data_IF_043544934739
#
_entry.id   IF_043544934739
#
_cell.length_a   1.000
_cell.length_b   1.000
_cell.length_c   1.000
_cell.angle_alpha   90.00
_cell.angle_beta   90.00
_cell.angle_gamma   90.00
#
_symmetry.space_group_name_H-M   'P 1'
#
loop_
_entity.id
_entity.type
_entity.pdbx_description
1 polymer ?
#
# COMPACT_ATOMS: atom_id res chain seq x y z
N UNK A 1 -13.77 8.10 18.10
CA UNK A 1 -13.58 7.31 17.14
C UNK A 1 -14.16 7.23 15.61
N UNK A 2 -15.29 6.39 15.30
CA UNK A 2 -15.74 5.60 13.98
C UNK A 2 -16.07 7.04 13.49
N UNK A 3 -16.68 8.00 14.02
CA UNK A 3 -17.12 9.17 13.04
C UNK A 3 -15.90 10.30 12.70
N UNK A 4 -14.83 10.11 13.30
CA UNK A 4 -13.15 10.83 12.71
C UNK A 4 -12.99 10.00 11.49
N UNK A 5 -13.18 8.39 11.75
CA UNK A 5 -12.13 7.87 10.51
C UNK A 5 -13.54 7.98 8.94
N UNK A 6 -14.54 8.17 9.50
CA UNK A 6 -15.51 8.00 8.56
C UNK A 6 -14.89 9.46 7.92
N UNK A 7 -15.34 10.38 8.08
CA UNK A 7 -14.40 12.15 7.36
C UNK A 7 -13.39 12.07 7.16
N UNK A 8 -12.36 11.17 7.70
CA UNK A 8 -11.32 10.78 6.94
C UNK A 8 -11.31 10.64 5.49
N UNK A 9 -11.70 9.51 5.71
CA UNK A 9 -11.96 8.53 4.19
C UNK A 9 -12.46 9.40 3.34
N UNK A 10 -13.93 10.00 3.79
CA UNK A 10 -14.18 11.22 2.79
C UNK A 10 -13.28 12.43 2.16
N UNK A 11 -12.70 12.97 3.31
CA UNK A 11 -11.52 13.50 2.52
C UNK A 11 -10.09 13.66 1.58
N UNK A 12 -10.22 11.94 2.12
CA UNK A 12 -9.11 11.39 1.12
C UNK A 12 -9.84 11.10 0.19
N UNK A 13 -11.11 10.22 -0.44
CA UNK A 13 -11.95 10.57 -1.56
C UNK A 13 -11.96 12.10 -1.97
N UNK A 14 -11.59 12.87 -1.45
CA UNK A 14 -12.22 14.43 -2.08
C UNK A 14 -11.19 15.00 -2.84
N UNK A 15 -11.31 15.93 -3.80
CA UNK A 15 -10.73 16.55 -4.81
C UNK A 15 -9.50 17.28 -3.48
N UNK A 16 -8.33 17.17 -3.73
CA UNK A 16 -7.30 17.61 -2.77
C UNK A 16 -6.40 16.28 -1.28
N UNK A 17 -7.40 15.19 -1.99
CA UNK A 17 -6.80 14.03 -1.13
C UNK A 17 -5.17 13.68 -0.67
N UNK A 18 -4.52 14.29 -2.18
CA UNK A 18 -3.51 13.96 -2.36
C UNK A 18 -1.96 14.57 -1.36
N UNK A 19 -2.74 16.02 -0.59
CA UNK A 19 -2.19 16.53 -0.27
C UNK A 19 -1.91 16.44 1.48
N UNK A 20 -2.76 15.32 2.44
CA UNK A 20 -2.57 14.68 3.58
C UNK A 20 -4.05 15.19 4.23
N UNK A 21 -4.50 15.17 5.33
CA UNK A 21 -5.95 15.28 6.42
C UNK A 21 -5.56 16.66 7.06
N UNK A 22 -6.92 17.34 6.73
CA UNK A 22 -6.74 18.61 7.35
C UNK A 22 -7.43 18.33 8.78
N UNK A 23 -6.98 17.80 10.05
CA UNK A 23 -7.32 17.46 11.17
C UNK A 23 -8.33 18.51 12.18
N UNK A 24 -8.16 19.94 11.78
CA UNK A 24 -9.62 20.79 12.08
C UNK A 24 -10.83 21.14 11.70
N UNK A 25 -10.56 20.31 10.30
CA UNK A 25 -11.22 20.30 9.07
C UNK A 25 -12.30 18.97 9.10
N UNK A 26 -11.72 17.70 9.81
CA UNK A 26 -12.03 16.68 10.06
C UNK A 26 -13.43 17.05 11.28
N UNK A 27 -12.23 17.06 12.41
CA UNK A 27 -12.82 17.61 13.92
C UNK A 27 -14.38 18.21 13.17
N UNK A 28 -14.22 19.46 12.64
CA UNK A 28 -15.56 19.41 12.75
C UNK A 28 -16.62 18.93 11.23
N UNK A 29 -16.41 18.40 10.37
CA UNK A 29 -17.25 17.41 9.59
C UNK A 29 -17.46 16.15 10.38
N UNK A 30 -16.85 15.88 11.57
CA UNK A 30 -17.25 14.65 12.39
C UNK A 30 -18.00 14.88 13.44
N UNK A 31 -17.94 16.37 13.91
CA UNK A 31 -18.69 17.11 14.96
C UNK A 31 -18.97 16.81 16.17
N UNK A 32 -17.08 17.01 16.04
CA UNK A 32 -16.27 17.14 17.83
C UNK A 32 -15.55 17.65 17.54
N UNK A 33 -14.61 18.03 19.31
CA UNK A 33 -13.81 19.18 19.10
C UNK A 33 -12.76 18.84 18.59
N UNK A 34 -12.11 19.55 18.81
CA UNK A 34 -10.56 18.94 17.96
C UNK A 34 -9.68 18.58 18.87
N UNK A 35 -9.94 18.71 19.91
CA UNK A 35 -9.29 17.69 21.33
C UNK A 35 -9.26 16.59 21.09
N UNK A 36 -10.59 16.43 20.74
CA UNK A 36 -10.85 14.99 20.99
C UNK A 36 -10.46 14.22 19.90
N UNK A 37 -10.43 14.64 18.67
CA UNK A 37 -10.00 13.96 17.02
C UNK A 37 -8.32 13.61 17.95
N UNK A 38 -7.57 14.88 18.44
CA UNK A 38 -5.88 14.63 18.80
C UNK A 38 -5.76 13.39 19.94
N UNK A 39 -6.79 13.60 20.87
CA UNK A 39 -6.76 12.09 21.73
C UNK A 39 -6.72 11.02 21.43
N UNK A 40 -7.11 11.14 20.28
CA UNK A 40 -7.37 9.14 19.38
C UNK A 40 -6.59 9.52 18.49
N UNK A 41 -6.41 10.27 17.77
CA UNK A 41 -5.55 10.34 17.03
C UNK A 41 -3.92 11.59 16.98
N UNK A 42 -3.41 11.23 17.99
CA UNK A 42 -1.93 12.20 17.89
C UNK A 42 -1.21 13.13 16.99
N UNK A 43 -1.52 12.45 16.11
CA UNK A 43 -0.85 12.42 14.72
C UNK A 43 -1.58 12.37 13.34
N UNK A 44 -1.77 12.86 12.48
CA UNK A 44 -2.13 12.65 11.31
C UNK A 44 -1.82 11.23 10.75
N UNK A 45 -0.82 10.72 10.48
CA UNK A 45 -0.14 9.51 10.76
C UNK A 45 -1.01 7.98 11.48
N UNK A 46 -1.12 8.49 13.00
CA UNK A 46 -1.80 7.79 13.53
C UNK A 46 -3.34 7.36 12.89
N UNK A 47 -3.94 7.78 12.17
CA UNK A 47 -4.69 8.00 11.92
C UNK A 47 -5.15 7.73 10.30
N UNK A 48 -4.50 7.42 9.56
CA UNK A 48 -3.91 7.14 8.36
C UNK A 48 -3.83 5.99 8.35
N UNK A 49 -2.81 5.16 9.40
CA UNK A 49 -2.78 3.99 9.95
C UNK A 49 -4.10 3.68 10.47
N UNK A 50 -4.79 4.07 11.47
CA UNK A 50 -5.89 3.33 11.42
C UNK A 50 -6.73 2.89 10.69
N UNK A 51 -7.00 4.06 9.71
CA UNK A 51 -7.56 3.77 8.44
C UNK A 51 -7.57 3.17 7.31
N UNK A 52 -5.67 2.61 7.22
CA UNK A 52 -5.65 1.58 6.32
C UNK A 52 -4.91 0.11 6.59
N UNK A 53 -5.31 0.36 7.59
CA UNK A 53 -4.91 -1.14 8.63
C UNK A 53 -5.68 -2.35 8.17
N UNK A 54 -7.44 -2.30 8.04
CA UNK A 54 -8.02 -3.50 7.38
C UNK A 54 -7.42 -3.79 5.82
N UNK A 55 -6.92 -2.54 5.20
CA UNK A 55 -6.85 -3.19 3.66
C UNK A 55 -5.38 -3.45 3.59
N UNK A 56 -4.32 -2.90 4.75
CA UNK A 56 -3.08 -3.54 4.91
C UNK A 56 -2.97 -5.06 5.68
N UNK A 57 -3.87 -5.16 6.33
CA UNK A 57 -4.23 -7.00 6.53
C UNK A 57 -4.85 -7.79 5.68
N UNK A 58 -5.42 -7.32 4.72
CA UNK A 58 -6.01 -8.01 3.48
C UNK A 58 -4.80 -8.71 2.56
N UNK A 59 -3.65 -6.82 2.15
CA UNK A 59 -2.32 -7.52 1.73
C UNK A 59 -1.56 -8.60 2.68
N UNK A 60 -1.04 -8.64 3.84
CA UNK A 60 -0.65 -9.53 4.43
C UNK A 60 -1.04 -10.96 3.81
N UNK A 61 -2.49 -10.98 4.14
CA UNK A 61 -3.15 -11.96 4.34
C UNK A 61 -3.25 -12.70 2.49
N UNK A 62 -3.03 -11.92 1.30
CA UNK A 62 -2.88 -12.21 0.35
C UNK A 62 -1.07 -12.70 0.35
N UNK A 63 -0.30 -11.66 0.78
CA UNK A 63 1.40 -12.25 0.64
C UNK A 63 1.09 -13.82 1.25
N UNK A 64 0.60 -14.36 2.37
CA UNK A 64 0.66 -15.51 3.09
C UNK A 64 0.10 -16.47 2.29
N UNK A 65 -0.78 -15.93 1.43
CA UNK A 65 -1.14 -17.73 0.47
C UNK A 65 -0.29 -17.65 -0.51
N UNK A 66 0.25 -16.29 -1.21
CA UNK A 66 1.42 -16.76 -1.99
C UNK A 66 2.99 -17.46 -1.40
N UNK A 67 3.02 -17.29 -0.25
CA UNK A 67 4.17 -17.76 0.13
C UNK A 67 3.88 -19.58 0.17
N UNK A 68 3.03 -19.95 0.51
CA UNK A 68 2.27 -21.29 0.49
C UNK A 68 1.61 -21.49 -1.05
N UNK A 69 1.79 -21.28 -2.21
CA UNK A 69 1.64 -21.37 -3.52
C UNK A 69 3.11 -21.83 -4.12
N UNK A 70 3.13 -23.39 -4.34
CA UNK A 70 4.80 -23.87 -4.82
C UNK A 70 4.95 -23.41 -6.41
N UNK A 71 4.02 -23.05 -7.11
CA UNK A 71 4.34 -22.29 -8.11
C UNK A 71 5.01 -21.07 -8.56
N UNK A 72 6.34 -20.77 -9.00
CA UNK A 72 7.15 -20.47 -9.91
C UNK A 72 6.48 -18.69 -10.71
N UNK A 73 7.12 -17.42 -9.94
CA UNK A 73 6.72 -16.23 -10.67
C UNK A 73 4.92 -16.54 -11.19
N UNK A 74 4.55 -16.87 -10.81
CA UNK A 74 2.64 -17.29 -11.00
C UNK A 74 2.08 -16.40 -9.82
N UNK A 75 2.70 -16.10 -8.19
CA UNK A 75 1.98 -15.67 -7.12
C UNK A 75 2.49 -14.21 -7.57
N UNK A 76 3.94 -13.33 -7.42
CA UNK A 76 4.49 -12.20 -7.46
C UNK A 76 2.97 -11.39 -8.17
N UNK A 77 2.86 -12.07 -9.67
CA UNK A 77 2.30 -11.20 -10.54
C UNK A 77 1.38 -10.75 -10.33
N UNK A 78 0.41 -11.69 -9.26
CA UNK A 78 -1.14 -11.65 -8.66
C UNK A 78 -0.88 -10.63 -7.63
N UNK A 79 -0.14 -10.58 -6.78
CA UNK A 79 0.47 -10.36 -5.38
C UNK A 79 0.83 -8.64 -6.01
N UNK A 80 1.40 -8.30 -6.95
CA UNK A 80 1.70 -7.08 -7.58
C UNK A 80 0.52 -6.45 -7.95
N UNK A 81 -0.52 -6.91 -8.99
CA UNK A 81 -1.92 -6.24 -9.53
C UNK A 81 -2.35 -5.69 -7.94
N UNK A 82 -2.80 -6.81 -7.08
CA UNK A 82 -3.52 -6.75 -6.05
C UNK A 82 -3.40 -5.48 -5.34
N UNK A 83 -1.99 -5.14 -5.34
CA UNK A 83 -1.14 -4.28 -4.05
C UNK A 83 -1.71 -2.58 -4.77
N UNK A 84 -1.52 -2.82 -6.21
CA UNK A 84 -1.49 -1.75 -6.94
C UNK A 84 -2.92 -1.23 -7.05
N UNK A 85 -3.69 -2.17 -6.98
CA UNK A 85 -5.28 -2.64 -6.87
C UNK A 85 -5.73 -1.53 -5.87
N UNK A 86 -4.97 -1.93 -4.43
CA UNK A 86 -5.74 -1.53 -2.95
C UNK A 86 -5.30 -0.54 -2.81
N UNK A 87 -3.82 -0.35 -3.17
CA UNK A 87 -3.36 1.41 -3.28
C UNK A 87 -4.07 2.41 -3.57
N UNK A 88 -4.68 2.00 -5.11
CA UNK A 88 -5.83 2.83 -5.66
C UNK A 88 -6.74 2.86 -5.25
N UNK A 89 -7.60 2.20 -4.47
CA UNK A 89 -8.93 2.09 -3.88
C UNK A 89 -8.90 2.82 -2.38
N UNK A 90 -7.55 2.74 -2.19
CA UNK A 90 -7.05 3.21 -0.67
C UNK A 90 -6.47 4.04 -0.44
N UNK A 91 -6.37 5.50 -0.68
CA UNK A 91 -5.87 5.82 -0.12
C UNK A 91 -4.44 6.62 0.90
N UNK A 92 -5.41 5.90 2.20
CA UNK A 92 -4.86 5.41 3.95
C UNK A 92 -3.87 4.75 3.36
N UNK A 93 -4.07 3.45 2.84
CA UNK A 93 -3.00 2.15 2.71
C UNK A 93 -1.78 2.70 1.53
N UNK A 94 -2.00 3.51 0.22
CA UNK A 94 -1.46 4.24 -0.33
C UNK A 94 -0.56 5.12 0.86
N UNK A 95 -0.82 6.00 1.42
CA UNK A 95 0.39 6.91 2.62
C UNK A 95 0.82 5.95 3.65
N UNK A 96 -0.51 4.52 4.27
CA UNK A 96 0.70 3.82 5.20
C UNK A 96 2.14 3.26 4.43
N UNK A 97 1.70 2.81 3.29
CA UNK A 97 3.17 1.90 2.28
C UNK A 97 3.99 2.81 2.00
N UNK A 98 3.77 4.34 1.74
CA UNK A 98 4.75 4.95 1.30
C UNK A 98 5.43 5.66 2.43
N UNK A 99 5.31 5.27 3.60
CA UNK A 99 5.91 5.80 4.95
C UNK A 99 6.96 5.07 4.94
N UNK A 100 8.22 5.07 5.50
CA UNK A 100 9.68 4.31 5.62
C UNK A 100 8.75 3.41 7.17
N UNK A 101 8.72 3.66 7.95
CA UNK A 101 8.02 3.46 9.03
C UNK A 101 6.31 3.45 9.43
N UNK A 102 6.35 2.65 10.37
CA UNK A 102 4.81 3.17 11.14
C UNK A 102 5.09 3.70 12.42
N UNK A 103 3.62 4.53 12.63
CA UNK A 103 3.64 4.79 14.10
C UNK A 103 3.22 4.28 14.97
N UNK A 104 2.46 3.25 14.64
CA UNK A 104 1.83 1.98 15.50
C UNK A 104 2.44 0.98 15.57
N UNK A 105 2.77 0.37 16.99
CA UNK A 105 3.24 -1.32 17.02
C UNK A 105 2.69 -1.78 16.27
N UNK A 106 1.28 -2.08 16.11
CA UNK A 106 0.25 -2.75 14.84
C UNK A 106 0.73 -2.99 13.61
N UNK A 107 0.36 -2.02 13.27
CA UNK A 107 1.00 -1.26 12.00
C UNK A 107 2.20 -1.95 11.62
N UNK A 108 3.05 -1.54 12.23
CA UNK A 108 4.56 -1.98 12.21
C UNK A 108 4.83 -3.56 11.60
N UNK A 109 4.41 -4.43 12.69
CA UNK A 109 4.05 -5.96 12.62
C UNK A 109 3.05 -6.08 11.34
N UNK A 110 2.42 -5.83 10.99
CA UNK A 110 1.63 -6.04 9.77
C UNK A 110 2.85 -5.37 8.29
N UNK A 111 3.32 -4.18 8.66
CA UNK A 111 4.48 -4.04 7.76
C UNK A 111 5.93 -4.96 7.26
N UNK A 112 6.49 -5.77 8.53
CA UNK A 112 7.28 -6.33 8.77
C UNK A 112 6.79 -7.52 8.02
N UNK A 113 5.34 -8.41 8.53
CA UNK A 113 4.91 -9.67 8.25
C UNK A 113 4.70 -9.24 6.61
N UNK A 114 4.18 -8.35 5.83
CA UNK A 114 4.44 -7.79 4.27
C UNK A 114 5.69 -7.54 3.70
N UNK A 115 6.52 -7.57 4.71
CA UNK A 115 7.83 -7.39 3.91
C UNK A 115 8.36 -8.76 3.71
N UNK A 116 8.67 -9.39 4.95
CA UNK A 116 9.16 -10.61 4.89
C UNK A 116 8.24 -12.02 3.99
N UNK A 117 6.95 -11.36 4.03
CA UNK A 117 6.67 -12.66 3.03
C UNK A 117 6.63 -12.44 1.35
N UNK A 118 6.87 -11.10 1.42
CA UNK A 118 7.31 -10.26 -0.27
C UNK A 118 8.69 -11.28 -0.60
N UNK A 119 9.80 -10.91 0.71
CA UNK A 119 11.07 -11.38 0.22
C UNK A 119 10.89 -12.92 -0.11
N UNK A 120 10.07 -13.84 0.59
CA UNK A 120 10.17 -15.14 0.72
C UNK A 120 9.39 -15.83 -1.24
N UNK A 121 8.75 -14.84 -1.34
CA UNK A 121 8.29 -14.84 -2.94
C UNK A 121 9.17 -14.59 -4.11
N UNK A 122 10.37 -13.55 -3.42
CA UNK A 122 10.91 -13.34 -4.58
C UNK A 122 12.27 -13.84 -4.33
N UNK A 123 12.79 -14.59 -3.70
CA UNK A 123 13.55 -15.64 -3.11
C UNK A 123 13.29 -17.13 -3.65
N UNK A 124 12.40 -17.30 -3.54
CA UNK A 124 11.78 -18.16 -4.51
C UNK A 124 12.00 -18.16 -5.96
N UNK A 125 11.22 -16.96 -6.55
CA UNK A 125 11.26 -16.30 -7.62
C UNK A 125 12.79 -16.37 -8.80
N UNK A 126 13.29 -15.51 -7.62
CA UNK A 126 15.04 -15.54 -7.53
C UNK A 126 16.04 -16.94 -8.09
N UNK A 127 15.47 -18.25 -6.97
CA UNK A 127 15.93 -19.71 -6.83
C UNK A 127 15.10 -20.20 -8.95
N UNK A 128 14.59 -19.90 -9.17
CA UNK A 128 13.56 -19.98 -10.10
C UNK A 128 14.58 -19.49 -11.68
N UNK A 129 15.06 -18.18 -11.44
CA UNK A 129 15.57 -17.59 -12.53
C UNK A 129 14.87 -16.45 -13.33
N UNK A 130 13.64 -16.32 -12.11
CA UNK A 130 12.40 -15.68 -12.75
C UNK A 130 12.55 -13.93 -12.43
N UNK A 131 13.40 -13.46 -11.55
CA UNK A 131 13.57 -12.47 -10.68
C UNK A 131 14.95 -11.78 -10.85
N UNK A 132 15.23 -11.18 -10.44
CA UNK A 132 16.99 -10.50 -10.96
C UNK A 132 17.13 -10.17 -9.41
N UNK A 133 18.97 -10.69 -8.87
CA UNK A 133 19.19 -9.90 -7.72
C UNK A 133 19.35 -9.15 -6.98
N UNK A 134 19.32 -7.85 -7.85
CA UNK A 134 19.37 -6.39 -7.03
C UNK A 134 18.45 -5.40 -6.79
N UNK A 135 17.37 -5.92 -6.80
CA UNK A 135 15.97 -5.82 -6.15
C UNK A 135 15.20 -7.01 -5.00
N UNK A 136 15.23 -5.99 -4.21
CA UNK A 136 14.75 -6.17 -2.80
C UNK A 136 13.10 -6.23 -2.65
N UNK A 137 11.94 -6.38 -1.25
CA UNK A 137 11.10 -5.74 -1.51
C UNK A 137 10.60 -4.76 -0.93
N UNK A 138 11.67 -3.53 -0.60
CA UNK A 138 11.76 -2.41 -0.58
C UNK A 138 11.68 -1.74 -1.62
N UNK A 139 12.71 -1.93 -2.50
CA UNK A 139 12.55 -1.57 -4.29
C UNK A 139 11.41 -1.74 -4.63
N UNK A 140 10.68 -3.19 -4.65
CA UNK A 140 9.02 -4.03 -4.63
C UNK A 140 8.02 -2.49 -4.44
N UNK A 141 8.56 -2.90 -2.97
CA UNK A 141 7.22 -1.71 -2.45
C UNK A 141 7.40 -0.17 -2.95
N UNK A 142 8.45 0.61 -3.02
CA UNK A 142 8.83 1.72 -4.12
C UNK A 142 8.20 2.22 -5.38
N UNK A 143 8.75 1.61 -6.11
CA UNK A 143 8.49 1.09 -7.33
C UNK A 143 6.99 0.57 -7.62
N UNK A 144 5.81 -0.10 -6.66
CA UNK A 144 4.39 -0.12 -6.57
C UNK A 144 3.86 1.66 -6.17
N UNK A 145 4.55 2.08 -5.20
CA UNK A 145 3.93 3.30 -4.77
C UNK A 145 4.15 4.00 -5.34
N UNK A 146 5.25 4.73 -6.26
CA UNK A 146 5.43 5.32 -7.47
C UNK A 146 4.60 4.84 -8.67
N UNK A 147 4.18 3.63 -9.14
CA UNK A 147 3.18 3.27 -10.24
C UNK A 147 2.21 3.77 -9.60
N UNK A 148 1.37 3.17 -8.47
CA UNK A 148 -0.10 4.02 -7.92
C UNK A 148 -0.19 5.20 -8.16
N UNK A 149 1.10 6.37 -7.17
CA UNK A 149 0.94 7.98 -7.86
C UNK A 149 0.64 8.36 -9.35
N UNK A 150 1.76 7.42 -10.54
CA UNK A 150 1.43 7.67 -11.52
C UNK A 150 0.05 7.60 -12.41
N UNK A 151 -0.43 6.15 -11.90
CA UNK A 151 -1.95 5.71 -12.45
C UNK A 151 -3.02 6.85 -11.73
N UNK A 152 -2.85 7.70 -10.52
CA UNK A 152 -3.28 8.24 -10.17
C UNK A 152 -3.73 9.98 -10.88
N UNK A 153 -2.42 9.96 -11.07
CA UNK A 153 -2.27 11.41 -11.34
C UNK A 153 -3.04 11.29 -12.98
N UNK A 154 -3.16 10.35 -13.67
CA UNK A 154 -3.49 9.86 -14.93
C UNK A 154 -5.26 10.47 -15.27
N UNK A 155 -5.51 11.14 -16.46
CA UNK A 155 -6.96 11.85 -16.79
C UNK A 155 -7.70 9.91 -16.89
N UNK A 156 -9.08 10.30 -16.04
CA UNK A 156 -9.97 8.90 -15.54
C UNK A 156 -10.42 8.16 -16.67
N UNK A 157 -9.57 7.73 -17.68
CA UNK A 157 -10.06 6.14 -18.46
C UNK A 157 -9.49 4.98 -17.32
N UNK A 158 -10.22 4.02 -17.63
CA UNK A 158 -9.71 3.05 -17.03
C UNK A 158 -8.13 2.71 -17.50
N UNK A 159 -7.35 3.24 -16.22
CA UNK A 159 -5.73 3.47 -16.42
C UNK A 159 -5.03 1.81 -16.62
N UNK A 160 -4.34 1.60 -17.24
CA UNK A 160 -3.34 0.72 -18.17
C UNK A 160 -2.66 0.09 -16.78
N UNK A 161 -3.31 0.31 -15.29
CA UNK A 161 -2.56 -0.18 -14.73
C UNK A 161 -2.10 -1.68 -14.55
N UNK A 162 -2.75 -2.35 -15.10
CA UNK A 162 -2.11 -4.58 -15.64
C UNK A 162 -1.06 -4.11 -16.90
N UNK A 163 -0.84 -3.30 -17.28
CA UNK A 163 -0.21 -3.05 -17.93
C UNK A 163 1.32 -2.46 -17.80
N UNK A 164 1.36 -1.71 -16.72
CA UNK A 164 2.07 -0.92 -16.39
C UNK A 164 3.27 -2.04 -15.04
N UNK A 165 1.81 -2.78 -14.61
CA UNK A 165 2.21 -4.22 -13.74
C UNK A 165 3.15 -4.95 -14.43
N UNK A 166 2.79 -5.14 -15.36
CA UNK A 166 3.56 -5.84 -16.56
C UNK A 166 4.94 -5.51 -16.77
N UNK A 167 4.78 -4.17 -17.50
CA UNK A 167 6.10 -3.10 -17.57
C UNK A 167 6.91 -3.50 -16.26
N UNK A 168 6.40 -3.30 -14.92
CA UNK A 168 7.67 -3.92 -14.04
C UNK A 168 8.24 -5.46 -13.58
N UNK A 169 7.51 -6.60 -14.05
CA UNK A 169 7.23 -7.47 -13.77
C UNK A 169 8.21 -8.14 -14.88
N UNK A 170 8.19 -7.27 -16.05
CA UNK A 170 9.56 -7.33 -17.51
C UNK A 170 10.51 -6.87 -16.77
N UNK A 171 10.83 -5.80 -15.89
CA UNK A 171 11.77 -5.03 -15.45
C UNK A 171 12.65 -5.77 -14.29
N UNK A 172 11.94 -6.61 -13.37
CA UNK A 172 12.34 -7.47 -12.60
C UNK A 172 12.70 -8.84 -12.97
N UNK A 173 12.73 -9.32 -14.65
CA UNK A 173 13.45 -10.11 -15.26
C UNK A 173 14.93 -10.07 -14.77
N UNK A 174 15.97 -11.11 -14.63
CA UNK A 174 17.14 -10.67 -15.34
C UNK A 174 17.43 -10.66 -16.31
N UNK A 175 18.28 -10.02 -16.67
CA UNK A 175 19.30 -9.23 -17.73
C UNK A 175 19.29 -9.98 -19.01
N UNK A 176 19.38 -10.49 -19.73
CA UNK A 176 20.02 -11.30 -21.09
C UNK A 176 21.32 -11.02 -21.15
N UNK A 177 21.69 -12.34 -20.96
CA UNK A 177 23.54 -12.44 -20.91
C UNK A 177 23.88 -11.93 -22.31
#
# INVERSE_FOLDING_TARGET
RARVLAAAARQLAGPGGSGGLAMNALAREAGVGVGTVYRHFPTQQVLLEALGVDALEELVAAVDRATGDERPGGSLADLLRRALRAQLTDPALAAVLAEPAATCSDTAALLDRLRAGLDAVLERDRAAGLVREDVDADDVRRLLCGLARAVGAGPGRASPSARYVDVVLQGLRPPAR
#
